data_IF_296791403204
#
_entry.id   IF_296791403204
#
_cell.length_a   1.000
_cell.length_b   1.000
_cell.length_c   1.000
_cell.angle_alpha   90.00
_cell.angle_beta   90.00
_cell.angle_gamma   90.00
#
_symmetry.space_group_name_H-M   'P 1'
#
loop_
_entity.id
_entity.type
_entity.pdbx_description
1 polymer ?
#
# COMPACT_ATOMS: atom_id res chain seq x y z
N UNK A 1 -7.19 -20.08 2.80
CA UNK A 1 -5.88 -20.89 3.00
C UNK A 1 -6.34 -22.01 3.86
N UNK A 2 -7.69 -21.89 4.51
CA UNK A 2 -8.35 -22.46 5.33
C UNK A 2 -8.47 -23.78 5.09
N UNK A 3 -9.06 -23.77 3.36
CA UNK A 3 -9.93 -24.85 2.68
C UNK A 3 -8.55 -25.58 2.01
N UNK A 4 -7.84 -25.40 1.68
CA UNK A 4 -6.11 -26.26 1.35
C UNK A 4 -5.69 -26.74 2.33
N UNK A 5 -5.49 -26.39 4.38
CA UNK A 5 -5.03 -27.31 4.99
C UNK A 5 -2.94 -26.08 5.24
N UNK A 6 -3.60 -25.21 4.35
CA UNK A 6 -2.44 -24.37 4.64
C UNK A 6 -2.11 -23.09 5.27
N UNK A 7 -1.64 -23.46 6.93
CA UNK A 7 -1.19 -22.48 7.70
C UNK A 7 -0.91 -20.78 7.31
N UNK A 8 -1.20 -19.62 7.37
CA UNK A 8 -0.26 -18.89 7.60
C UNK A 8 0.70 -18.60 8.74
N UNK A 9 1.68 -18.64 8.01
CA UNK A 9 3.28 -18.78 8.85
C UNK A 9 4.06 -17.20 9.08
N UNK A 10 3.82 -16.37 9.84
CA UNK A 10 4.33 -14.90 9.70
C UNK A 10 5.95 -15.38 9.22
N UNK A 11 6.58 -15.80 9.96
CA UNK A 11 8.26 -15.91 9.55
C UNK A 11 8.17 -16.05 7.91
N UNK A 12 7.40 -17.50 6.99
CA UNK A 12 7.67 -17.75 6.09
C UNK A 12 7.40 -16.60 4.96
N UNK A 13 6.25 -15.76 5.55
CA UNK A 13 5.64 -15.03 4.76
C UNK A 13 6.96 -13.51 4.90
N UNK A 14 7.67 -13.56 5.80
CA UNK A 14 8.41 -13.07 5.98
C UNK A 14 9.92 -12.48 5.51
N UNK A 15 9.98 -14.07 5.11
CA UNK A 15 11.47 -15.11 4.32
C UNK A 15 11.00 -14.75 2.63
N UNK A 16 9.81 -14.47 2.29
CA UNK A 16 9.26 -14.67 1.40
C UNK A 16 9.59 -13.01 0.47
N UNK A 17 9.09 -12.13 1.14
CA UNK A 17 9.18 -10.94 1.59
C UNK A 17 10.93 -10.34 1.03
N UNK A 18 11.48 -10.84 1.57
CA UNK A 18 13.00 -10.92 1.71
C UNK A 18 13.46 -11.42 0.18
N UNK A 19 13.36 -12.38 0.23
CA UNK A 19 13.85 -12.54 -1.72
C UNK A 19 13.67 -11.56 -2.13
N UNK A 20 12.51 -10.49 -2.33
CA UNK A 20 12.77 -9.75 -3.79
C UNK A 20 12.19 -9.97 -4.76
N UNK A 21 11.28 -11.20 -4.94
CA UNK A 21 11.07 -11.71 -6.50
C UNK A 21 9.31 -11.98 -6.83
N UNK A 22 9.06 -10.89 -6.00
CA UNK A 22 7.24 -11.02 -6.16
C UNK A 22 7.33 -10.33 -8.15
N UNK A 23 6.55 -10.87 -8.89
CA UNK A 23 6.23 -10.09 -9.90
C UNK A 23 5.27 -9.22 -9.98
N UNK A 24 4.89 -8.21 -11.14
CA UNK A 24 4.00 -7.44 -11.06
C UNK A 24 2.62 -7.96 -11.82
N UNK A 25 1.51 -7.27 -11.30
CA UNK A 25 -0.17 -8.04 -11.72
C UNK A 25 -0.07 -7.00 -13.55
N UNK A 26 -0.11 -7.53 -13.98
CA UNK A 26 -0.37 -7.38 -15.46
C UNK A 26 -0.60 -5.53 -15.52
N UNK A 27 -0.50 -5.06 -16.60
CA UNK A 27 -0.80 -3.96 -16.38
C UNK A 27 -0.58 -2.87 -15.44
N UNK A 28 0.49 -3.47 -14.16
CA UNK A 28 1.10 -2.11 -13.75
C UNK A 28 2.08 -1.24 -14.08
N UNK A 29 2.69 -1.62 -14.38
CA UNK A 29 3.65 -0.86 -15.10
C UNK A 29 3.78 0.35 -15.87
N UNK A 30 2.33 -0.28 -16.89
CA UNK A 30 2.07 0.68 -17.48
C UNK A 30 0.96 1.72 -16.81
N UNK A 31 0.32 1.53 -15.74
CA UNK A 31 -0.58 2.51 -15.14
C UNK A 31 0.29 3.64 -13.95
N UNK A 32 1.16 3.01 -13.58
CA UNK A 32 2.25 3.79 -12.74
C UNK A 32 2.79 4.76 -13.32
N UNK A 33 3.48 4.62 -14.51
CA UNK A 33 4.41 5.18 -15.72
C UNK A 33 2.93 6.41 -15.92
N UNK A 34 2.06 6.05 -16.36
CA UNK A 34 0.32 6.78 -16.82
C UNK A 34 0.60 7.72 -15.56
N UNK A 35 0.14 7.32 -14.15
CA UNK A 35 -0.04 8.39 -13.51
C UNK A 35 1.25 9.18 -12.78
N UNK A 36 2.50 8.71 -13.02
CA UNK A 36 4.02 9.86 -13.09
C UNK A 36 3.89 10.62 -14.09
N UNK A 37 3.76 10.26 -15.36
CA UNK A 37 3.67 11.06 -16.42
C UNK A 37 2.94 12.10 -16.25
N UNK A 38 1.86 12.42 -15.79
CA UNK A 38 0.98 13.15 -15.14
C UNK A 38 1.15 14.09 -14.11
N UNK A 39 2.35 14.19 -13.50
CA UNK A 39 2.46 14.46 -12.49
C UNK A 39 2.30 13.57 -10.74
N UNK A 40 1.78 12.75 -11.40
CA UNK A 40 0.79 11.86 -9.75
C UNK A 40 1.66 11.21 -8.89
N UNK A 41 1.70 11.26 -7.47
CA UNK A 41 2.45 10.65 -7.02
C UNK A 41 2.05 9.37 -6.25
N UNK A 42 2.48 8.23 -6.04
CA UNK A 42 2.13 6.91 -5.76
C UNK A 42 2.17 6.87 -4.05
N UNK A 43 1.00 6.54 -3.00
CA UNK A 43 1.28 6.33 -1.96
C UNK A 43 1.35 4.61 -1.49
N UNK A 44 2.26 3.50 -1.36
CA UNK A 44 2.00 2.33 -1.33
C UNK A 44 1.83 2.22 0.15
N UNK A 45 0.63 1.56 0.83
CA UNK A 45 0.75 1.33 1.72
C UNK A 45 0.04 -0.22 2.03
N UNK A 46 0.91 -0.69 3.06
CA UNK A 46 1.19 -2.27 3.41
C UNK A 46 1.29 -2.96 4.35
N UNK A 47 0.29 -3.65 4.80
CA UNK A 47 0.57 -4.75 6.17
C UNK A 47 2.17 -5.21 6.32
N UNK A 48 2.49 -5.14 5.39
CA UNK A 48 3.89 -5.67 5.54
C UNK A 48 4.93 -4.96 6.60
N UNK A 49 5.80 -5.46 7.32
CA UNK A 49 6.50 -5.23 8.23
C UNK A 49 7.49 -4.01 7.82
N UNK A 50 7.57 -2.88 8.50
CA UNK A 50 8.26 -1.51 8.27
C UNK A 50 9.98 -1.81 8.14
N UNK A 51 10.19 -3.05 8.67
CA UNK A 51 11.74 -3.33 8.99
C UNK A 51 12.08 -4.35 7.51
N UNK A 52 11.06 -4.57 6.79
CA UNK A 52 11.30 -5.61 5.18
C UNK A 52 11.01 -4.34 4.23
N UNK A 53 10.79 -2.92 4.20
CA UNK A 53 10.29 -1.79 3.24
C UNK A 53 11.46 -2.18 2.14
N UNK A 54 12.80 -2.14 2.68
CA UNK A 54 13.61 -2.16 2.10
C UNK A 54 13.57 -3.23 0.57
N UNK A 55 13.25 -4.59 1.12
CA UNK A 55 13.23 -5.75 0.46
C UNK A 55 11.99 -5.04 -1.00
N UNK A 56 10.55 -5.13 -0.08
CA UNK A 56 9.98 -4.36 -1.01
C UNK A 56 9.95 -3.23 -2.47
N UNK A 57 10.98 -1.89 -1.56
CA UNK A 57 11.80 -0.91 -2.44
C UNK A 57 12.51 -1.88 -3.58
N UNK A 58 13.42 -2.30 -3.06
CA UNK A 58 14.72 -3.42 -4.12
C UNK A 58 13.44 -4.15 -5.00
N UNK A 59 12.86 -5.11 -4.80
CA UNK A 59 11.82 -5.64 -5.67
C UNK A 59 11.07 -4.42 -6.51
N UNK A 60 10.52 -3.65 -6.08
CA UNK A 60 9.78 -2.74 -7.16
C UNK A 60 10.74 -1.78 -8.15
N UNK A 61 12.11 -1.55 -7.67
CA UNK A 61 12.90 -1.42 -7.90
C UNK A 61 13.99 -1.83 -9.85
N UNK A 62 13.95 -3.57 -8.79
CA UNK A 62 14.25 -4.08 -9.91
C UNK A 62 13.35 -4.93 -10.90
N UNK A 63 12.23 -4.69 -10.71
CA UNK A 63 11.15 -4.97 -12.06
C UNK A 63 10.92 -3.54 -12.91
N UNK A 64 11.81 -3.17 -13.20
CA UNK A 64 11.96 -1.74 -13.64
C UNK A 64 10.96 -0.52 -13.24
N UNK A 65 10.31 -0.55 -12.27
CA UNK A 65 9.23 0.47 -11.96
C UNK A 65 10.11 2.20 -11.67
N UNK A 66 9.56 3.13 -12.06
CA UNK A 66 9.95 4.60 -11.86
C UNK A 66 10.25 5.23 -10.88
N UNK A 67 10.26 4.53 -9.86
CA UNK A 67 9.60 4.97 -8.36
C UNK A 67 10.82 5.33 -7.73
N UNK A 68 10.90 6.63 -7.35
CA UNK A 68 11.82 7.47 -6.30
C UNK A 68 11.08 7.71 -5.10
N UNK A 69 11.75 8.26 -4.31
CA UNK A 69 11.41 9.17 -2.67
C UNK A 69 10.56 10.21 -3.03
N UNK A 70 10.73 10.70 -4.34
CA UNK A 70 9.98 11.97 -4.26
C UNK A 70 8.57 11.48 -4.51
N UNK A 71 8.16 10.78 -5.78
CA UNK A 71 6.91 10.65 -6.36
C UNK A 71 6.69 9.18 -5.88
N UNK A 72 7.26 8.61 -4.58
CA UNK A 72 6.55 7.00 -4.19
C UNK A 72 6.81 7.35 -2.80
N UNK A 73 5.78 7.04 -1.72
CA UNK A 73 5.66 6.53 -0.56
C UNK A 73 5.35 5.17 -0.46
N UNK A 74 6.11 4.96 0.38
CA UNK A 74 6.12 3.45 0.51
C UNK A 74 5.45 2.93 2.31
N UNK A 75 4.98 3.22 2.54
CA UNK A 75 4.01 3.13 4.17
C UNK A 75 3.99 1.32 4.79
N UNK A 76 5.18 0.83 5.32
CA UNK A 76 4.95 -0.96 5.92
C UNK A 76 4.15 -0.08 7.36
N UNK A 77 3.64 -1.25 8.15
CA UNK A 77 3.28 -1.45 9.24
C UNK A 77 4.15 -1.34 10.39
N UNK A 78 4.60 -0.24 11.75
CA UNK A 78 5.66 -0.36 11.99
C UNK A 78 5.35 -0.83 13.56
N UNK A 79 5.94 -1.34 14.59
CA UNK A 79 5.56 -1.76 15.67
C UNK A 79 5.46 -0.68 16.91
N UNK A 80 5.87 0.81 16.39
CA UNK A 80 4.61 1.72 17.05
C UNK A 80 3.52 1.88 16.85
N UNK A 81 2.80 1.59 15.50
CA UNK A 81 1.88 1.13 15.30
C UNK A 81 0.50 0.45 16.00
N UNK A 82 1.32 -0.16 17.13
CA UNK A 82 0.75 -1.07 18.39
C UNK A 82 0.01 -0.13 19.19
N UNK A 83 0.36 1.39 18.51
CA UNK A 83 -0.08 1.83 20.02
C UNK A 83 -1.70 2.52 19.41
N UNK A 84 -2.85 2.53 20.01
CA UNK A 84 -4.25 2.60 19.69
C UNK A 84 -4.29 4.55 19.65
N UNK A 85 -4.47 4.79 18.30
CA UNK A 85 -4.50 6.27 18.51
C UNK A 85 -6.00 6.63 18.04
N UNK A 86 -6.90 7.08 19.19
CA UNK A 86 -7.97 7.88 19.25
C UNK A 86 -9.11 6.16 19.37
N UNK A 87 -8.45 5.09 20.14
CA UNK A 87 -8.94 4.13 20.36
C UNK A 87 -8.61 2.98 18.96
N UNK A 88 -7.94 3.60 18.17
CA UNK A 88 -7.53 1.84 17.40
C UNK A 88 -6.31 1.72 16.90
N UNK A 89 -6.12 1.16 16.85
CA UNK A 89 -4.62 0.54 16.64
C UNK A 89 -4.46 0.38 14.89
N UNK A 90 -2.93 1.22 14.47
CA UNK A 90 -2.96 1.48 13.42
C UNK A 90 -2.35 0.23 12.46
N UNK A 91 -1.90 -0.95 13.22
CA UNK A 91 -1.37 -2.01 12.88
C UNK A 91 -1.71 -2.61 11.63
N UNK A 92 -3.48 -2.34 11.41
CA UNK A 92 -3.88 -3.15 10.70
C UNK A 92 -4.63 -1.87 9.86
N UNK A 93 -4.73 -0.84 10.24
CA UNK A 93 -5.75 0.42 9.68
C UNK A 93 -4.84 0.86 8.68
N UNK A 94 -5.43 1.20 7.39
CA UNK A 94 -4.44 1.53 6.67
C UNK A 94 -5.28 3.01 6.02
N UNK A 95 -6.58 3.29 6.99
CA UNK A 95 -7.17 4.42 7.26
C UNK A 95 -6.46 5.82 7.15
N UNK A 96 -5.59 5.52 9.03
CA UNK A 96 -5.21 6.33 9.53
C UNK A 96 -3.62 6.47 8.73
N UNK A 97 -3.35 5.28 7.93
CA UNK A 97 -2.00 5.62 7.47
C UNK A 97 -2.51 6.44 6.12
N UNK A 98 -3.21 6.04 5.19
CA UNK A 98 -3.69 7.46 4.46
C UNK A 98 -4.21 8.61 4.92
N UNK A 99 -4.50 9.04 6.13
CA UNK A 99 -4.74 10.65 6.80
C UNK A 99 -3.25 10.61 6.60
N UNK A 100 -2.31 9.74 7.49
CA UNK A 100 -0.92 10.71 7.23
C UNK A 100 -0.38 11.23 6.43
N UNK A 101 -0.69 10.34 4.71
CA UNK A 101 -0.44 10.92 3.70
C UNK A 101 -0.98 12.43 3.20
N UNK A 102 -2.33 12.61 3.41
CA UNK A 102 -2.93 13.25 3.80
C UNK A 102 -2.41 14.93 4.19
N UNK A 103 -1.86 14.15 5.50
CA UNK A 103 -1.83 15.35 6.12
C UNK A 103 0.01 15.88 6.24
N UNK A 104 0.70 14.70 4.87
CA UNK A 104 1.36 15.37 5.06
C UNK A 104 2.87 14.88 6.07
N UNK A 105 2.82 13.97 6.83
CA UNK A 105 3.46 13.46 7.76
C UNK A 105 3.83 11.80 7.63
N UNK A 106 3.31 11.57 6.39
CA UNK A 106 3.62 10.41 6.33
C UNK A 106 4.98 9.81 6.97
N UNK A 107 5.19 8.48 7.76
CA UNK A 107 6.32 7.95 7.85
C UNK A 107 7.09 7.34 6.38
N UNK A 108 7.57 7.96 5.14
CA UNK A 108 8.05 6.99 4.25
C UNK A 108 9.28 6.14 3.83
N UNK A 109 9.34 5.46 3.81
CA UNK A 109 10.25 4.12 3.42
C UNK A 109 11.74 5.22 2.62
N UNK A 110 12.72 5.49 3.08
CA UNK A 110 14.12 5.97 2.70
C UNK A 110 14.94 5.12 2.50
N UNK A 111 15.35 5.19 1.26
CA UNK A 111 16.54 4.06 0.65
C UNK A 111 17.69 5.29 1.31
N UNK A 112 18.99 4.52 1.89
CA UNK A 112 19.93 4.76 2.79
C UNK A 112 21.02 5.40 1.72
N UNK A 113 20.61 5.49 0.67
CA UNK A 113 21.65 6.39 -0.81
C UNK A 113 20.50 7.26 -1.41
N UNK A 114 19.64 7.71 -0.71
CA UNK A 114 18.84 8.79 -1.06
C UNK A 114 18.76 10.17 -0.07
N UNK A 115 19.31 11.13 -0.31
CA UNK A 115 19.39 12.39 0.08
C UNK A 115 18.30 13.45 0.10
N UNK A 116 17.90 13.08 -1.15
CA UNK A 116 15.90 13.64 -1.59
C UNK A 116 15.03 13.00 -1.42
N UNK A 117 14.03 13.66 -1.33
CA UNK A 117 12.92 13.54 -1.93
C UNK A 117 12.00 13.48 -0.30
N UNK A 118 12.62 14.08 1.10
CA UNK A 118 11.59 13.96 2.12
C UNK A 118 10.44 15.21 2.36
N UNK A 119 10.45 16.45 1.31
CA UNK A 119 9.78 17.62 1.44
C UNK A 119 8.70 17.28 0.70
N UNK A 120 8.89 16.81 -0.14
CA UNK A 120 7.57 16.68 -1.41
C UNK A 120 6.58 15.49 -0.49
N UNK A 121 6.91 14.86 0.36
CA UNK A 121 5.60 14.13 1.63
C UNK A 121 5.75 14.23 2.63
N UNK A 122 6.15 16.06 2.77
CA UNK A 122 5.73 16.81 4.20
C UNK A 122 4.97 18.00 3.84
N UNK A 123 4.12 17.99 2.72
CA UNK A 123 3.19 18.82 2.14
C UNK A 123 1.79 17.68 2.17
N UNK A 124 0.96 18.28 2.34
CA UNK A 124 -0.44 17.68 2.15
C UNK A 124 -0.90 16.87 0.79
N UNK A 125 -1.53 15.99 0.63
CA UNK A 125 -1.52 15.35 -0.58
C UNK A 125 -3.09 14.95 -0.71
N UNK A 126 -3.84 15.29 -2.01
CA UNK A 126 -5.53 14.71 -2.33
C UNK A 126 -4.93 13.28 -2.58
N UNK A 127 -5.82 12.38 -2.03
CA UNK A 127 -5.70 11.07 -2.88
C UNK A 127 -7.26 11.21 -3.69
N UNK A 128 -6.33 10.64 -4.76
CA UNK A 128 -7.44 10.62 -6.11
C UNK A 128 -8.11 9.13 -6.43
N UNK A 129 -7.36 8.47 -6.27
CA UNK A 129 -7.38 6.92 -6.74
C UNK A 129 -7.13 6.06 -5.38
N UNK A 130 -8.08 5.03 -5.14
CA UNK A 130 -7.90 3.65 -4.74
C UNK A 130 -7.14 2.51 -5.63
N UNK A 131 -6.25 1.75 -4.94
CA UNK A 131 -6.42 0.54 -5.87
C UNK A 131 -5.40 0.00 -4.99
N UNK A 132 -6.40 -1.54 -4.70
CA UNK A 132 -6.15 -2.69 -3.97
C UNK A 132 -6.62 -3.96 -4.55
N UNK A 133 -6.42 -4.98 -3.89
CA UNK A 133 -6.81 -6.53 -3.80
C UNK A 133 -7.98 -6.79 -2.36
N UNK A 134 -8.30 -6.35 -1.75
CA UNK A 134 -8.75 -6.23 -0.32
C UNK A 134 -9.84 -5.14 -0.07
N UNK A 135 -10.73 -5.73 0.35
CA UNK A 135 -11.88 -4.07 0.75
C UNK A 135 -11.46 -3.21 1.77
N UNK A 136 -10.53 -3.58 2.32
CA UNK A 136 -9.95 -2.89 3.59
C UNK A 136 -8.62 -1.34 2.93
N UNK A 137 -8.33 -1.79 1.64
CA UNK A 137 -7.69 -0.98 0.78
C UNK A 137 -8.67 0.41 0.49
N UNK A 138 -10.12 0.37 0.74
CA UNK A 138 -10.82 1.58 0.28
C UNK A 138 -11.01 2.48 1.79
N UNK A 139 -11.36 3.66 1.93
CA UNK A 139 -11.38 4.28 2.83
C UNK A 139 -12.91 3.69 3.65
N UNK A 140 -12.63 3.81 4.69
CA UNK A 140 -13.22 3.49 5.63
C UNK A 140 -14.65 2.24 5.39
N UNK A 141 -13.77 1.42 4.70
CA UNK A 141 -14.56 0.05 4.54
C UNK A 141 -13.91 -1.13 5.34
N UNK A 142 -15.13 -1.92 5.47
CA UNK A 142 -14.77 -3.41 6.16
C UNK A 142 -15.62 -3.99 5.61
N UNK A 143 -15.35 -5.94 5.66
CA UNK A 143 -16.55 -6.46 5.20
C UNK A 143 -18.08 -6.42 5.71
N UNK A 144 -17.84 -5.88 6.58
CA UNK A 144 -19.22 -6.03 7.62
C UNK A 144 -19.98 -4.92 7.13
N UNK A 145 -19.65 -3.58 6.76
CA UNK A 145 -20.57 -2.36 6.61
C UNK A 145 -19.91 -1.60 5.09
N UNK A 146 -19.24 -2.72 4.54
CA UNK A 146 -19.22 -1.86 2.59
C UNK A 146 -20.48 -2.29 2.23
N UNK A 147 -21.00 -1.31 1.65
CA UNK A 147 -22.06 -0.92 0.63
C UNK A 147 -21.19 -1.17 -0.81
N UNK A 148 -21.94 -2.37 -1.16
CA UNK A 148 -21.48 -2.77 -2.65
C UNK A 148 -22.07 -1.60 -3.66
N UNK A 149 -23.66 -1.26 -3.40
CA UNK A 149 -23.55 -0.39 -4.42
C UNK A 149 -22.87 0.71 -4.90
N UNK A 150 -22.68 1.35 -3.54
CA UNK A 150 -21.65 2.69 -3.89
C UNK A 150 -20.20 2.32 -3.94
N UNK A 151 -19.79 1.26 -3.82
CA UNK A 151 -18.23 0.55 -4.24
C UNK A 151 -18.48 0.66 -5.84
N UNK A 152 -19.67 0.13 -6.29
CA UNK A 152 -19.43 -0.08 -7.71
C UNK A 152 -19.81 0.72 -8.57
N UNK A 153 -20.66 2.03 -8.13
CA UNK A 153 -20.72 3.49 -8.31
C UNK A 153 -19.64 4.44 -8.58
N UNK A 154 -18.38 3.96 -7.90
CA UNK A 154 -17.20 4.77 -7.56
C UNK A 154 -15.78 3.43 -8.63
N UNK A 155 -16.04 2.54 -8.76
CA UNK A 155 -15.24 1.79 -9.92
C UNK A 155 -15.90 2.51 -11.32
N UNK A 156 -14.81 2.77 -12.12
CA UNK A 156 -13.62 2.29 -12.15
C UNK A 156 -12.84 3.88 -12.22
N UNK A 157 -13.73 4.80 -11.37
CA UNK A 157 -13.06 6.35 -11.27
C UNK A 157 -12.40 6.74 -10.61
N UNK A 158 -12.48 6.02 -9.00
CA UNK A 158 -11.91 6.24 -7.64
C UNK A 158 -11.32 5.63 -6.79
N UNK A 159 -12.10 4.20 -7.45
CA UNK A 159 -11.81 2.66 -6.19
C UNK A 159 -11.38 2.18 -8.14
N UNK A 160 -10.17 1.01 -7.66
CA UNK A 160 -9.92 -0.11 -8.47
C UNK A 160 -9.51 -1.23 -7.66
N UNK A 161 -10.68 -2.07 -7.80
CA UNK A 161 -10.38 -3.86 -7.11
C UNK A 161 -10.11 -4.57 -7.92
N UNK A 162 -8.42 -4.77 -7.28
CA UNK A 162 -7.87 -6.17 -8.20
C UNK A 162 -8.39 -7.48 -7.66
N UNK A 163 -8.41 -8.64 -8.59
CA UNK A 163 -8.65 -9.65 -8.21
C UNK A 163 -7.58 -10.35 -7.22
N UNK A 164 -7.84 -11.33 -6.44
CA UNK A 164 -7.06 -11.70 -5.35
C UNK A 164 -7.25 -13.18 -5.06
N UNK A 165 -6.95 -14.16 -5.97
CA UNK A 165 -7.45 -15.37 -5.54
C UNK A 165 -6.81 -16.21 -4.68
N UNK A 166 -6.04 -15.15 -3.32
CA UNK A 166 -5.17 -16.34 -2.20
C UNK A 166 -5.85 -15.82 -1.32
N UNK A 167 -6.68 -14.73 -1.14
CA UNK A 167 -7.49 -14.44 -0.26
C UNK A 167 -8.69 -13.85 -0.24
N UNK A 168 -9.98 -13.74 -0.06
CA UNK A 168 -11.08 -12.92 -0.83
C UNK A 168 -11.43 -11.94 0.41
N UNK A 169 -11.31 -11.06 0.25
CA UNK A 169 -12.09 -10.17 1.31
C UNK A 169 -12.98 -9.16 0.60
N UNK A 170 -13.83 -9.84 0.03
CA UNK A 170 -14.55 -9.23 -1.33
C UNK A 170 -15.76 -8.89 -0.47
#
# INVERSE_FOLDING_TARGET
>A
LDKMGVRYIPETWENWVKQASAGLVPGTAAFIQAVLDKGGKLALITNRKKEVESYTWQNLRALGLPITPSNTCLLGRAEADKRAIDGKAMINDKDLRRQQVEMGNAPCYRPKTSSTGTQEWSQSQQILMHVGDNIKDFPSMTQEDADIADLLLQQPRTFILLPNPMYGSW
#
